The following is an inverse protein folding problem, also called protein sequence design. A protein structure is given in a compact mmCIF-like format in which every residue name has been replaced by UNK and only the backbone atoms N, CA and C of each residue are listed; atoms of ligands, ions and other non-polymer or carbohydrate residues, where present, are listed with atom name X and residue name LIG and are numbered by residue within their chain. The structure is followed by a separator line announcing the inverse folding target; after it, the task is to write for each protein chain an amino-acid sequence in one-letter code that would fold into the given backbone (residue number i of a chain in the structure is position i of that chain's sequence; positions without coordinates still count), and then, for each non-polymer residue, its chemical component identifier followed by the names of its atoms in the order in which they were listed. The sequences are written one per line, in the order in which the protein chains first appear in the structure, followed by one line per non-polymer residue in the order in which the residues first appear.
data_IF_486081706084
#
_entry.id   IF_486081706084
#
_cell.length_a   1.000
_cell.length_b   1.000
_cell.length_c   1.000
_cell.angle_alpha   90.00
_cell.angle_beta   90.00
_cell.angle_gamma   90.00
#
_symmetry.space_group_name_H-M   'P 1'
#
loop_
_entity.id
_entity.type
_entity.pdbx_description
1 polymer ?
#
# COMPACT_ATOMS: atom_id res chain seq x y z
N UNK A 1 -23.62 30.46 -4.03
CA UNK A 1 -23.08 29.97 -5.26
C UNK A 1 -23.61 28.34 -5.53
N UNK A 2 -24.41 28.02 -6.40
CA UNK A 2 -24.84 27.48 -6.58
C UNK A 2 -24.39 25.23 -5.77
N UNK A 3 -24.37 24.89 -4.69
CA UNK A 3 -24.05 23.71 -4.05
C UNK A 3 -24.00 22.99 -5.44
N UNK A 4 -23.05 22.32 -5.64
CA UNK A 4 -22.60 21.46 -7.18
C UNK A 4 -22.40 20.40 -6.74
N UNK A 5 -23.93 19.48 -6.57
CA UNK A 5 -23.98 18.38 -6.25
C UNK A 5 -22.42 17.26 -6.26
N UNK A 6 -21.53 16.78 -5.48
CA UNK A 6 -20.55 15.83 -5.78
C UNK A 6 -21.36 14.54 -6.11
N UNK A 7 -20.40 13.52 -7.07
CA UNK A 7 -21.17 12.68 -7.77
C UNK A 7 -20.83 11.60 -6.94
N UNK A 8 -21.66 10.44 -6.63
CA UNK A 8 -21.94 9.63 -5.67
C UNK A 8 -20.19 8.71 -5.90
N UNK A 9 -19.93 8.64 -6.45
CA UNK A 9 -18.27 7.92 -7.31
C UNK A 9 -17.54 9.25 -7.84
N UNK A 10 -16.07 9.09 -7.33
CA UNK A 10 -15.24 10.39 -8.05
C UNK A 10 -14.00 8.79 -8.61
N UNK A 11 -13.60 8.76 -10.17
CA UNK A 11 -13.20 7.91 -10.67
C UNK A 11 -11.59 8.83 -10.88
N UNK A 12 -10.28 8.09 -10.67
CA UNK A 12 -9.51 8.59 -11.57
C UNK A 12 -8.64 8.37 -12.79
N UNK A 13 -8.37 8.78 -13.89
CA UNK A 13 -7.46 7.97 -14.45
C UNK A 13 -6.44 7.09 -14.92
N UNK A 14 -6.27 6.48 -15.24
CA UNK A 14 -5.08 5.78 -15.45
C UNK A 14 -3.62 6.85 -15.35
N UNK A 15 -3.70 7.40 -15.58
CA UNK A 15 -2.99 8.85 -15.90
C UNK A 15 -2.32 9.60 -14.56
N UNK A 16 -3.20 9.22 -13.74
CA UNK A 16 -3.25 9.85 -12.13
C UNK A 16 -2.86 8.70 -11.49
N UNK A 17 -2.81 7.66 -11.69
CA UNK A 17 -2.15 6.46 -10.93
C UNK A 17 -0.91 7.27 -10.09
N UNK A 18 -0.57 6.80 -8.99
CA UNK A 18 0.78 7.81 -8.51
C UNK A 18 1.77 6.34 -8.88
N UNK A 19 2.90 7.12 -9.30
CA UNK A 19 4.06 6.50 -9.47
C UNK A 19 4.97 5.89 -8.39
N UNK A 20 4.79 6.84 -7.35
CA UNK A 20 5.43 6.19 -6.21
C UNK A 20 4.79 5.84 -4.50
N UNK A 21 5.70 4.77 -4.25
CA UNK A 21 4.86 4.73 -2.72
C UNK A 21 5.41 5.74 -1.63
N UNK A 22 5.00 5.71 -0.41
CA UNK A 22 5.05 6.63 0.45
C UNK A 22 5.68 6.11 1.93
N UNK A 23 6.81 6.10 2.28
CA UNK A 23 7.31 5.55 3.75
C UNK A 23 7.44 6.81 4.80
N UNK A 24 6.00 6.43 5.65
CA UNK A 24 5.94 6.94 6.73
C UNK A 24 7.04 7.22 7.34
N UNK A 25 7.64 6.57 7.38
CA UNK A 25 9.01 6.34 8.35
C UNK A 25 9.98 7.59 8.18
N UNK A 26 9.76 7.94 7.16
CA UNK A 26 10.83 9.21 6.74
C UNK A 26 10.36 10.08 7.40
N UNK A 27 9.31 10.91 7.72
CA UNK A 27 8.46 11.80 8.56
C UNK A 27 8.29 11.96 9.79
N UNK A 28 8.39 10.40 10.18
CA UNK A 28 8.41 10.09 11.58
C UNK A 28 9.15 11.41 12.58
N UNK A 29 8.54 11.75 13.46
CA UNK A 29 9.60 12.13 14.38
C UNK A 29 10.65 11.35 15.50
N UNK A 30 9.63 10.88 16.36
CA UNK A 30 10.10 9.27 17.27
C UNK A 30 10.31 8.13 15.95
N UNK A 31 10.88 7.79 15.61
CA UNK A 31 11.00 6.48 15.26
C UNK A 31 10.45 5.00 15.53
N UNK A 32 9.76 4.19 15.30
CA UNK A 32 9.17 2.94 16.04
C UNK A 32 10.60 2.24 16.38
N UNK A 33 10.56 1.50 17.59
CA UNK A 33 11.76 0.58 18.18
C UNK A 33 11.90 -0.12 17.14
N UNK A 34 13.49 -0.68 17.01
CA UNK A 34 13.64 -1.36 16.10
C UNK A 34 13.46 -3.05 16.32
N UNK A 35 13.08 -3.85 15.41
CA UNK A 35 12.87 -5.23 14.97
C UNK A 35 14.03 -6.05 15.88
N UNK A 36 13.22 -6.70 16.79
CA UNK A 36 14.56 -7.21 17.90
C UNK A 36 14.49 -9.16 17.56
N UNK A 37 15.30 -9.40 17.64
CA UNK A 37 15.90 -10.77 17.08
C UNK A 37 15.08 -11.61 18.67
N UNK A 38 14.29 -12.39 18.42
CA UNK A 38 13.81 -12.86 19.92
C UNK A 38 14.71 -14.15 20.33
N UNK A 39 15.52 -14.57 20.07
CA UNK A 39 16.72 -15.11 20.74
C UNK A 39 17.97 -14.60 21.40
N UNK A 40 18.04 -13.28 20.82
CA UNK A 40 19.16 -13.01 21.49
C UNK A 40 18.93 -11.41 22.15
N UNK A 41 17.42 -10.78 21.94
CA UNK A 41 16.79 -9.84 22.37
C UNK A 41 17.65 -8.58 22.22
N UNK A 42 18.36 -8.87 20.83
CA UNK A 42 18.90 -7.67 20.12
C UNK A 42 18.46 -7.50 18.92
N UNK A 43 18.66 -5.70 18.83
CA UNK A 43 18.17 -5.30 17.30
C UNK A 43 18.77 -6.26 16.04
N UNK A 44 17.79 -6.33 15.15
CA UNK A 44 17.99 -7.27 13.83
C UNK A 44 18.89 -6.62 13.16
N UNK A 45 19.90 -7.37 12.45
CA UNK A 45 20.56 -7.41 11.35
C UNK A 45 20.04 -7.50 10.27
N UNK A 46 20.20 -6.90 9.45
CA UNK A 46 19.73 -7.55 7.59
C UNK A 46 20.15 -9.26 7.55
N UNK A 47 21.07 -9.57 7.77
CA UNK A 47 21.21 -11.11 6.99
C UNK A 47 20.52 -11.82 7.99
N UNK A 48 19.55 -11.56 9.10
CA UNK A 48 19.10 -12.35 9.74
C UNK A 48 17.24 -12.10 9.01
N UNK A 49 16.84 -11.41 8.07
CA UNK A 49 15.56 -11.45 7.78
C UNK A 49 15.82 -11.83 6.32
N UNK A 50 16.87 -11.37 5.79
CA UNK A 50 17.38 -12.27 4.04
C UNK A 50 16.70 -13.53 4.04
N UNK A 51 17.03 -14.34 5.30
CA UNK A 51 16.33 -15.95 4.94
C UNK A 51 14.80 -16.49 4.85
N UNK A 52 13.96 -14.83 5.38
CA UNK A 52 12.70 -14.61 5.09
C UNK A 52 12.39 -14.23 3.83
N UNK A 53 12.65 -12.95 4.02
CA UNK A 53 12.19 -12.09 2.98
C UNK A 53 13.40 -12.15 1.60
N UNK A 54 12.86 -11.49 0.66
CA UNK A 54 13.99 -11.16 -0.80
C UNK A 54 14.79 -9.86 0.10
N UNK A 55 16.06 -9.91 -0.50
CA UNK A 55 16.89 -8.61 0.23
C UNK A 55 16.41 -6.57 -0.61
N UNK A 56 15.63 -6.97 -1.70
CA UNK A 56 14.72 -5.64 -1.97
C UNK A 56 13.86 -5.12 -1.10
N UNK A 57 13.01 -5.91 -0.34
CA UNK A 57 11.80 -6.15 0.42
C UNK A 57 12.56 -5.74 2.21
N UNK A 58 13.81 -6.57 2.05
CA UNK A 58 14.41 -6.63 3.32
C UNK A 58 14.87 -4.60 3.75
N UNK A 59 15.72 -4.40 2.59
CA UNK A 59 16.21 -2.75 2.76
C UNK A 59 14.93 -1.90 2.37
N UNK A 60 13.95 -2.26 1.62
CA UNK A 60 12.43 -1.29 1.95
C UNK A 60 11.89 -1.24 3.80
N UNK A 61 11.82 -2.36 4.18
CA UNK A 61 11.81 -2.58 5.69
C UNK A 61 12.19 -1.90 6.43
N UNK A 62 14.07 -1.84 6.35
CA UNK A 62 14.91 -0.73 7.42
C UNK A 62 15.24 0.16 6.80
N UNK A 63 14.27 0.72 6.03
CA UNK A 63 14.33 2.28 5.22
C UNK A 63 13.67 3.33 6.10
N UNK A 64 14.36 4.19 7.09
CA UNK A 64 13.89 5.25 7.72
C UNK A 64 14.17 6.22 7.02
N UNK A 65 14.23 6.60 6.11
CA UNK A 65 14.97 8.00 5.52
C UNK A 65 14.37 8.36 3.83
N UNK A 66 14.33 7.40 2.96
CA UNK A 66 13.50 7.66 1.93
C UNK A 66 12.14 7.87 1.99
N UNK A 67 11.51 9.13 1.84
CA UNK A 67 10.19 9.36 2.05
C UNK A 67 9.36 8.88 0.59
N UNK A 68 9.69 8.96 -0.66
CA UNK A 68 9.30 8.20 -1.65
C UNK A 68 9.88 7.15 -2.56
N UNK A 69 9.40 5.86 -2.23
CA UNK A 69 10.09 4.96 -3.41
C UNK A 69 9.51 4.61 -4.86
N UNK A 70 9.98 5.18 -5.43
CA UNK A 70 9.57 4.82 -7.33
C UNK A 70 9.04 2.97 -7.53
N UNK A 71 7.87 3.22 -8.00
CA UNK A 71 6.89 2.08 -8.40
C UNK A 71 7.63 1.42 -9.57
N UNK A 72 8.09 0.01 -9.36
CA UNK A 72 8.85 -0.57 -11.22
C UNK A 72 8.03 -0.20 -12.03
N UNK A 73 7.92 -0.06 -13.19
CA UNK A 73 7.03 0.04 -14.44
C UNK A 73 6.12 -0.92 -14.29
N UNK A 74 6.51 -2.57 -14.37
CA UNK A 74 5.81 -3.37 -14.16
C UNK A 74 5.01 -3.74 -13.47
N UNK A 75 4.79 -3.14 -12.11
CA UNK A 75 3.97 -2.63 -11.23
C UNK A 75 3.08 -1.86 -11.08
N UNK A 76 2.88 -0.86 -11.66
CA UNK A 76 2.29 0.28 -12.50
C UNK A 76 1.44 -0.35 -13.44
N UNK A 77 1.62 -1.13 -14.16
CA UNK A 77 1.27 -1.73 -15.61
C UNK A 77 0.02 -2.99 -15.08
N UNK A 78 0.94 -3.41 -13.83
CA UNK A 78 0.01 -4.60 -13.37
C UNK A 78 -1.19 -3.89 -12.33
N UNK A 79 -1.32 -2.82 -11.81
CA UNK A 79 -1.87 -1.40 -11.17
C UNK A 79 -3.34 -1.49 -12.22
N UNK A 80 -2.94 -1.31 -13.29
CA UNK A 80 -4.29 -0.63 -14.12
C UNK A 80 -5.28 -1.49 -14.44
N UNK A 81 -4.73 -2.83 -13.80
CA UNK A 81 -5.85 -3.84 -13.99
C UNK A 81 -6.62 -3.63 -13.43
N UNK A 82 -6.75 -3.04 -11.87
CA UNK A 82 -7.58 -2.74 -11.09
C UNK A 82 -7.64 -1.49 -10.23
N UNK A 83 -6.67 -0.64 -10.20
CA UNK A 83 -6.40 0.64 -9.68
C UNK A 83 -6.51 1.61 -11.19
N UNK A 84 -6.84 3.57 -10.48
CA UNK A 84 -6.58 3.68 -9.50
C UNK A 84 -9.12 2.72 -8.63
N UNK A 85 -9.01 2.59 -7.57
CA UNK A 85 -9.92 2.15 -7.04
C UNK A 85 -11.01 3.26 -6.44
N UNK A 86 -12.67 3.67 -6.80
CA UNK A 86 -13.34 4.53 -6.71
C UNK A 86 -13.01 5.28 -5.29
N UNK A 87 -13.41 6.65 -5.30
CA UNK A 87 -13.73 7.19 -4.28
C UNK A 87 -14.87 7.74 -3.94
N UNK A 88 -15.70 6.90 -2.90
CA UNK A 88 -17.22 6.77 -3.22
C UNK A 88 -17.78 7.84 -1.92
N UNK A 89 -18.78 8.74 -1.69
CA UNK A 89 -19.39 9.35 -1.37
C UNK A 89 -20.49 8.92 -0.07
N UNK A 90 -21.01 8.70 0.58
CA UNK A 90 -22.03 7.75 1.62
C UNK A 90 -23.25 8.76 1.26
N UNK A 91 -23.92 9.48 0.89
CA UNK A 91 -25.00 10.45 0.52
C UNK A 91 -26.11 9.94 2.01
N UNK A 92 -26.55 8.41 0.99
CA UNK A 92 -27.47 7.95 2.37
C UNK A 92 -26.85 7.92 3.62
N UNK A 93 -25.58 7.33 4.02
CA UNK A 93 -25.19 7.38 4.80
C UNK A 93 -25.42 8.77 6.18
N UNK A 94 -24.59 9.79 4.87
CA UNK A 94 -25.13 11.14 5.44
C UNK A 94 -26.00 11.73 5.92
N UNK A 95 -27.60 11.07 5.37
CA UNK A 95 -28.96 11.47 5.62
C UNK A 95 -29.00 11.16 7.07
N UNK A 96 -28.73 9.28 6.99
CA UNK A 96 -29.39 8.37 8.01
C UNK A 96 -28.56 8.90 9.38
N UNK A 97 -27.79 9.30 9.19
CA UNK A 97 -26.92 10.07 10.06
C UNK A 97 -27.30 11.29 10.59
N UNK A 98 -28.13 12.50 9.72
CA UNK A 98 -28.49 13.41 9.91
C UNK A 98 -27.15 14.50 10.80
N UNK A 99 -25.99 14.44 9.76
CA UNK A 99 -24.91 15.03 9.86
C UNK A 99 -24.13 16.11 9.18
N UNK A 100 -23.63 16.81 9.37
CA UNK A 100 -23.27 17.88 8.41
C UNK A 100 -21.78 17.40 7.86
N UNK A 101 -21.39 16.60 8.34
CA UNK A 101 -19.95 15.84 7.47
C UNK A 101 -20.07 15.16 6.51
N UNK A 102 -19.20 15.10 5.30
CA UNK A 102 -19.38 14.53 4.43
C UNK A 102 -18.46 13.45 4.38
N UNK A 103 -19.41 12.10 4.22
CA UNK A 103 -18.79 10.88 4.22
C UNK A 103 -17.88 10.48 2.78
N UNK A 104 -16.63 9.69 3.00
CA UNK A 104 -16.17 9.28 1.82
C UNK A 104 -15.81 7.84 2.41
N UNK A 105 -15.71 7.13 1.47
CA UNK A 105 -14.77 5.49 1.44
C UNK A 105 -13.90 5.47 0.13
N UNK A 106 -13.13 4.94 0.41
CA UNK A 106 -11.82 4.45 -0.71
C UNK A 106 -12.31 3.15 -0.75
N UNK A 107 -12.75 2.49 -2.02
CA UNK A 107 -13.42 1.33 -2.31
C UNK A 107 -12.95 0.31 -2.79
N UNK A 108 -11.71 -0.49 -2.09
CA UNK A 108 -10.63 -0.82 -2.37
C UNK A 108 -11.22 -2.57 -2.80
N UNK A 109 -12.71 -2.84 -2.63
CA UNK A 109 -13.15 -4.10 -3.14
C UNK A 109 -13.31 -4.50 -4.47
N UNK A 110 -12.79 -3.85 -5.63
CA UNK A 110 -13.06 -3.73 -7.09
C UNK A 110 -12.05 -4.61 -7.64
N UNK A 111 -11.35 -5.61 -7.14
CA UNK A 111 -10.24 -6.23 -7.57
C UNK A 111 -10.40 -7.48 -7.38
N UNK A 112 -10.03 -8.95 -7.60
CA UNK A 112 -10.61 -10.11 -7.91
C UNK A 112 -9.94 -10.50 -6.34
N UNK A 113 -9.55 -10.30 -5.54
CA UNK A 113 -8.73 -10.63 -4.48
C UNK A 113 -10.54 -9.89 -3.03
N UNK A 114 -10.71 -8.86 -3.96
CA UNK A 114 -12.19 -8.35 -3.04
C UNK A 114 -11.45 -7.70 -2.04
N UNK A 115 -9.69 -7.47 -1.83
CA UNK A 115 -9.76 -6.15 -0.61
C UNK A 115 -8.12 -5.76 -1.73
N UNK A 116 -7.51 -5.09 -0.72
CA UNK A 116 -6.40 -4.04 -0.54
C UNK A 116 -5.37 -4.60 -0.72
N UNK A 117 -5.25 -6.47 -0.27
CA UNK A 117 -4.31 -7.27 -0.27
C UNK A 117 -3.38 -7.60 -1.62
N UNK A 118 -3.98 -7.43 -2.55
CA UNK A 118 -3.54 -7.44 -3.93
C UNK A 118 -2.46 -6.14 -3.85
N UNK A 119 -2.32 -5.41 -3.87
CA UNK A 119 -1.66 -3.94 -3.12
C UNK A 119 -0.05 -4.18 -3.31
N UNK A 120 0.02 -4.53 -2.19
CA UNK A 120 1.17 -5.46 -1.60
C UNK A 120 1.81 -6.81 -2.15
N UNK A 121 0.82 -7.76 -2.21
CA UNK A 121 1.39 -9.10 -2.60
C UNK A 121 1.85 -8.99 -4.40
N UNK A 122 1.84 -8.02 -4.78
CA UNK A 122 2.19 -8.03 -6.48
C UNK A 122 3.99 -7.55 -6.17
N UNK A 123 4.32 -6.63 -4.91
CA UNK A 123 5.16 -5.90 -5.06
C UNK A 123 6.40 -7.28 -4.62
N UNK A 124 5.78 -7.43 -3.53
CA UNK A 124 6.34 -8.96 -3.07
C UNK A 124 7.00 -10.11 -3.69
N UNK A 125 5.60 -10.11 -4.49
CA UNK A 125 6.11 -11.51 -5.79
C UNK A 125 6.94 -10.89 -6.64
N UNK A 126 6.86 -9.46 -7.28
CA UNK A 126 8.09 -8.90 -8.02
C UNK A 126 9.31 -9.01 -7.49
N UNK A 127 9.77 -8.10 -6.69
CA UNK A 127 10.76 -8.48 -6.29
C UNK A 127 11.44 -9.74 -5.98
N UNK A 128 10.92 -10.32 -5.19
CA UNK A 128 11.02 -12.26 -4.76
C UNK A 128 11.50 -12.63 -6.52
N UNK A 129 10.56 -12.23 -7.63
CA UNK A 129 10.92 -13.10 -8.86
C UNK A 129 12.39 -12.30 -9.49
N UNK A 130 12.42 -10.67 -9.27
CA UNK A 130 13.27 -10.50 -9.75
C UNK A 130 15.11 -10.80 -9.21
N UNK A 131 14.68 -11.32 -7.57
CA UNK A 131 16.05 -11.58 -6.76
C UNK A 131 16.49 -13.07 -7.61
N UNK A 132 15.43 -13.71 -8.58
CA UNK A 132 15.56 -14.96 -9.08
C UNK A 132 14.77 -16.08 -8.35
N UNK A 133 14.00 -15.94 -7.56
CA UNK A 133 13.11 -16.79 -6.03
C UNK A 133 12.57 -17.36 -7.05
N UNK A 134 11.81 -18.77 -7.45
CA UNK A 134 11.09 -19.73 -8.29
C UNK A 134 9.75 -19.90 -7.51
N UNK A 135 9.28 -19.65 -6.32
CA UNK A 135 7.96 -19.58 -5.66
C UNK A 135 8.39 -18.65 -4.34
N UNK A 136 7.30 -18.35 -3.84
CA UNK A 136 7.15 -17.75 -2.51
C UNK A 136 5.88 -18.39 -1.72
N UNK A 137 6.17 -18.52 -0.15
CA UNK A 137 5.23 -18.93 0.91
C UNK A 137 4.60 -18.24 1.89
N UNK A 138 3.67 -18.64 1.80
CA UNK A 138 3.09 -17.13 3.02
C UNK A 138 1.65 -18.41 4.01
N UNK A 139 1.68 -18.08 5.16
CA UNK A 139 0.44 -18.50 6.09
C UNK A 139 -0.96 -17.75 5.05
N UNK A 140 -2.20 -18.23 5.61
CA UNK A 140 -3.24 -17.85 4.58
C UNK A 140 -4.62 -17.84 6.10
#
# INVERSE_FOLDING_TARGET
MADKKIPYKIYLEENEIPTKWYNMRADMKDKPAPLVNPGTGEPLKKEELIPIFCEELVDQELDDTTPFIEIPREIQDFYKMYRPSPLVRAYCLEEKLQTPAKIYYKFEGNNTSGSHKLNSAIAQAYYAKKQGLKGVTTET
#
